data_IF_326194094338
#
_entry.id   IF_326194094338
#
_cell.length_a   1.000
_cell.length_b   1.000
_cell.length_c   1.000
_cell.angle_alpha   90.00
_cell.angle_beta   90.00
_cell.angle_gamma   90.00
#
_symmetry.space_group_name_H-M   'P 1'
#
loop_
_entity.id
_entity.type
_entity.pdbx_description
1 polymer ?
#
# COMPACT_ATOMS: atom_id res chain seq x y z
N UNK A 1 10.71 24.28 -6.31
CA UNK A 1 9.36 24.06 -5.97
C UNK A 1 8.88 22.84 -6.19
N UNK A 2 9.28 22.48 -7.38
CA UNK A 2 8.96 20.80 -8.10
C UNK A 2 9.19 19.96 -6.16
N UNK A 3 10.32 19.69 -5.61
CA UNK A 3 10.73 19.35 -4.60
C UNK A 3 10.11 19.39 -3.52
N UNK A 4 9.55 20.83 -3.09
CA UNK A 4 8.57 21.14 -2.04
C UNK A 4 7.43 20.02 -1.97
N UNK A 5 6.87 20.12 -2.90
CA UNK A 5 5.51 19.30 -3.55
C UNK A 5 5.71 17.64 -3.71
N UNK A 6 6.85 17.53 -3.72
CA UNK A 6 7.01 16.16 -3.44
C UNK A 6 7.16 15.72 -2.10
N UNK A 7 8.10 16.42 -1.42
CA UNK A 7 8.62 16.51 -0.01
C UNK A 7 6.98 16.18 1.05
N UNK A 8 5.92 17.49 0.46
CA UNK A 8 4.98 17.79 0.95
C UNK A 8 3.79 15.96 0.91
N UNK A 9 3.86 15.88 -0.41
CA UNK A 9 3.01 14.62 -0.79
C UNK A 9 3.75 13.10 0.17
N UNK A 10 5.27 13.32 0.15
CA UNK A 10 5.51 11.74 1.03
C UNK A 10 5.24 12.33 2.27
N UNK A 11 5.03 13.60 3.10
CA UNK A 11 4.80 13.46 4.58
C UNK A 11 3.43 13.26 4.76
N UNK A 12 2.26 13.49 3.54
CA UNK A 12 1.27 12.94 3.58
C UNK A 12 0.64 11.51 3.82
N UNK A 13 1.56 10.94 2.55
CA UNK A 13 1.32 9.77 2.28
C UNK A 13 1.49 8.58 3.83
N UNK A 14 2.98 9.19 4.05
CA UNK A 14 3.55 8.31 5.46
C UNK A 14 2.57 8.45 6.77
N UNK A 15 1.79 10.16 6.85
CA UNK A 15 1.13 10.61 8.01
C UNK A 15 -0.29 9.26 7.71
N UNK A 16 -1.02 9.31 6.39
CA UNK A 16 -2.23 8.58 5.89
C UNK A 16 -1.87 6.51 6.28
N UNK A 17 -0.56 6.38 6.20
CA UNK A 17 -0.20 5.10 6.75
C UNK A 17 0.32 4.99 7.94
N UNK A 18 0.54 5.67 8.47
CA UNK A 18 0.99 5.92 10.06
C UNK A 18 -0.73 5.87 10.62
N UNK A 19 -1.57 6.23 10.46
CA UNK A 19 -2.92 6.39 10.44
C UNK A 19 -3.57 4.86 10.02
N UNK A 20 -3.42 4.38 9.40
CA UNK A 20 -3.93 2.95 8.77
C UNK A 20 -3.54 1.96 9.68
N UNK A 21 -1.79 2.00 9.57
CA UNK A 21 -1.27 1.22 10.61
C UNK A 21 -1.75 1.03 12.23
N UNK A 22 -2.37 2.07 12.77
CA UNK A 22 -3.05 2.44 14.28
C UNK A 22 -4.32 1.64 13.58
N UNK A 23 -5.20 2.25 12.99
CA UNK A 23 -6.57 1.50 13.07
C UNK A 23 -6.46 0.13 12.43
N UNK A 24 -5.24 -0.68 12.00
CA UNK A 24 -5.62 -2.19 12.13
C UNK A 24 -5.14 -2.65 13.47
N UNK A 25 -4.98 -1.77 14.55
CA UNK A 25 -4.13 -2.35 15.83
C UNK A 25 -5.98 -2.77 16.69
N UNK A 26 -6.52 -1.39 16.31
CA UNK A 26 -7.89 -0.87 16.70
C UNK A 26 -9.16 -1.93 16.62
N UNK A 27 -9.00 -2.04 15.28
CA UNK A 27 -10.39 -2.71 14.76
C UNK A 27 -9.90 -4.31 15.17
N UNK A 28 -11.15 -4.87 15.50
CA UNK A 28 -11.87 -5.69 15.98
C UNK A 28 -12.11 -7.10 14.36
N UNK A 29 -12.69 -6.85 13.73
CA UNK A 29 -13.40 -7.50 12.65
C UNK A 29 -12.38 -7.80 11.44
N UNK A 30 -12.64 -9.22 11.32
CA UNK A 30 -10.81 -9.57 10.48
C UNK A 30 -11.48 -9.13 9.11
N UNK A 31 -12.69 -9.27 8.51
CA UNK A 31 -12.31 -8.21 7.24
C UNK A 31 -11.86 -6.97 6.79
N UNK A 32 -12.70 -5.71 7.98
CA UNK A 32 -11.86 -4.77 8.15
C UNK A 32 -10.43 -4.45 8.07
N UNK A 33 -10.01 -5.38 8.80
CA UNK A 33 -8.34 -6.07 8.95
C UNK A 33 -7.72 -5.90 7.31
N UNK A 34 -8.11 -6.72 6.93
CA UNK A 34 -8.49 -7.53 5.48
C UNK A 34 -7.60 -5.85 4.55
N UNK A 35 -8.91 -5.52 4.73
CA UNK A 35 -8.83 -4.20 3.71
C UNK A 35 -8.48 -3.38 4.33
N UNK A 36 -7.68 -2.65 5.45
CA UNK A 36 -6.80 -2.04 6.06
C UNK A 36 -5.97 -2.64 5.67
N UNK A 37 -5.20 -3.86 6.01
CA UNK A 37 -3.86 -4.69 5.23
C UNK A 37 -3.55 -4.36 4.16
N UNK A 38 -5.09 -3.85 2.79
CA UNK A 38 -4.41 -3.88 1.51
C UNK A 38 -4.17 -2.65 1.40
N UNK A 39 -4.60 -1.27 2.05
CA UNK A 39 -4.57 0.31 2.33
C UNK A 39 -3.13 -0.07 2.74
N UNK A 40 -2.86 -0.56 3.69
CA UNK A 40 -1.43 -0.03 4.21
C UNK A 40 0.47 -0.73 2.54
N UNK A 41 -0.67 -1.61 2.12
CA UNK A 41 0.44 -1.79 1.22
C UNK A 41 0.62 -1.57 0.78
N UNK A 42 -0.60 -0.67 -0.32
CA UNK A 42 -1.03 -0.09 -1.71
C UNK A 42 -0.18 1.86 -1.21
N UNK A 43 -0.43 1.94 -0.45
CA UNK A 43 0.09 3.32 0.50
C UNK A 43 1.55 3.19 0.39
N UNK A 44 2.36 2.00 0.92
CA UNK A 44 3.37 1.36 0.98
C UNK A 44 4.21 1.57 -0.90
N UNK A 45 3.39 1.49 -1.55
CA UNK A 45 3.74 1.46 -2.94
C UNK A 45 4.11 2.81 -3.37
N UNK A 46 2.79 3.21 -3.20
CA UNK A 46 3.04 4.36 -3.63
C UNK A 46 4.17 5.88 -2.82
N UNK A 47 4.17 5.12 -1.51
CA UNK A 47 5.57 5.95 -1.17
C UNK A 47 7.00 5.66 -1.87
N UNK A 48 7.24 4.27 -2.43
CA UNK A 48 7.93 3.76 -3.01
C UNK A 48 8.17 4.53 -4.41
N UNK A 49 7.02 4.91 -5.02
CA UNK A 49 7.07 5.39 -6.44
C UNK A 49 7.02 7.28 -6.50
N UNK A 50 7.05 7.55 -5.16
CA UNK A 50 7.48 9.40 -5.19
C UNK A 50 8.89 9.05 -4.22
N UNK A 51 9.55 8.32 -4.05
CA UNK A 51 10.60 7.98 -3.70
C UNK A 51 12.07 7.32 -5.17
N UNK A 52 11.16 7.10 -6.26
CA UNK A 52 11.77 6.99 -7.40
C UNK A 52 11.92 8.11 -8.14
N UNK A 53 10.63 9.01 -7.83
CA UNK A 53 11.32 10.31 -8.38
C UNK A 53 12.26 11.04 -7.95
N UNK A 54 12.78 10.75 -6.59
CA UNK A 54 14.05 11.70 -6.01
C UNK A 54 15.38 11.22 -6.55
N UNK A 55 14.70 9.73 -7.08
CA UNK A 55 16.44 8.90 -6.98
C UNK A 55 16.32 7.97 -8.59
N UNK A 56 16.83 8.80 -9.53
CA UNK A 56 16.98 7.98 -10.39
C UNK A 56 17.70 7.03 -10.79
N UNK A 57 16.60 5.58 -11.00
CA UNK A 57 16.68 4.41 -10.81
C UNK A 57 15.92 3.39 -12.43
N UNK A 58 16.86 2.61 -12.85
CA UNK A 58 16.36 2.37 -14.39
C UNK A 58 15.68 0.96 -13.95
N UNK A 59 15.16 0.33 -13.02
CA UNK A 59 14.41 -0.64 -12.47
C UNK A 59 13.61 -0.15 -11.65
N UNK A 60 13.25 1.23 -11.19
CA UNK A 60 12.50 1.55 -10.13
C UNK A 60 10.92 1.48 -10.68
N UNK A 61 10.43 1.39 -11.75
CA UNK A 61 9.00 1.54 -11.94
C UNK A 61 8.84 -0.02 -12.19
N UNK A 62 9.46 -0.60 -12.74
CA UNK A 62 9.46 -2.80 -13.02
C UNK A 62 9.00 -3.07 -11.77
N UNK A 63 9.26 -2.50 -10.45
CA UNK A 63 9.50 -3.11 -9.24
C UNK A 63 8.25 -2.70 -8.67
N UNK A 64 7.74 -1.35 -8.98
CA UNK A 64 6.71 -0.80 -8.82
C UNK A 64 5.77 -1.01 -8.89
N UNK A 65 5.42 -1.53 -10.43
CA UNK A 65 4.42 -2.42 -11.41
C UNK A 65 4.56 -3.75 -10.41
N UNK A 66 5.54 -4.59 -10.47
CA UNK A 66 5.20 -5.99 -10.08
C UNK A 66 4.86 -5.68 -8.45
N UNK A 67 5.27 -5.06 -7.86
CA UNK A 67 4.82 -4.91 -6.50
C UNK A 67 2.98 -4.68 -6.45
N UNK A 68 2.69 -3.64 -7.36
CA UNK A 68 1.16 -3.21 -7.23
C UNK A 68 0.21 -4.39 -8.00
N UNK A 69 0.77 -5.05 -8.58
CA UNK A 69 0.07 -6.08 -9.45
C UNK A 69 0.13 -7.47 -8.74
N UNK A 70 1.17 -8.09 -8.59
CA UNK A 70 1.43 -9.75 -8.17
C UNK A 70 1.32 -9.21 -6.60
N UNK A 71 2.34 -8.48 -5.86
CA UNK A 71 2.39 -8.73 -4.69
C UNK A 71 1.10 -8.07 -3.84
N UNK A 72 0.23 -6.87 -4.87
CA UNK A 72 -1.13 -6.48 -3.97
C UNK A 72 -1.74 -7.41 -4.07
N UNK A 73 -2.38 -7.74 -5.43
CA UNK A 73 -3.76 -8.56 -5.70
C UNK A 73 -4.04 -9.73 -5.37
N UNK A 74 -2.51 -10.51 -5.49
CA UNK A 74 -2.94 -11.99 -4.74
C UNK A 74 -3.21 -12.31 -3.45
N UNK A 75 -2.60 -11.35 -2.63
CA UNK A 75 -2.93 -11.83 -1.39
C UNK A 75 -4.20 -11.14 -0.78
N UNK A 76 -4.49 -10.11 -1.66
CA UNK A 76 -6.06 -9.37 -1.30
C UNK A 76 -6.80 -10.68 -1.79
N UNK A 77 -6.68 -11.35 -3.36
CA UNK A 77 -7.42 -12.12 -3.55
C UNK A 77 -7.71 -13.75 -2.67
N UNK A 78 -6.02 -14.04 -2.10
CA UNK A 78 -6.11 -15.16 -1.48
C UNK A 78 -6.80 -14.90 -0.08
N UNK A 79 -6.86 -13.77 0.58
CA UNK A 79 -7.58 -13.76 1.93
C UNK A 79 -8.92 -13.51 1.69
N UNK A 80 -9.77 -12.93 0.66
CA UNK A 80 -10.71 -12.79 0.24
C UNK A 80 -11.87 -14.65 0.21
N UNK A 81 -10.92 -15.04 -0.43
CA UNK A 81 -11.19 -16.38 -0.77
C UNK A 81 -10.97 -17.31 0.59
N UNK A 82 -10.01 -17.15 1.84
CA UNK A 82 -10.28 -17.39 3.29
C UNK A 82 -11.57 -16.83 3.81
N UNK A 83 -11.83 -15.89 3.93
CA UNK A 83 -12.79 -15.43 4.76
C UNK A 83 -14.29 -15.56 4.05
N UNK A 84 -14.23 -16.16 2.31
CA UNK A 84 -15.91 -16.37 1.84
C UNK A 84 -15.88 -17.73 2.06
N UNK A 85 -14.81 -18.55 2.70
CA UNK A 85 -14.41 -19.78 3.07
C UNK A 85 -14.61 -21.09 1.48
N UNK A 86 -14.48 -20.07 0.54
CA UNK A 86 -14.29 -20.70 -0.82
C UNK A 86 -15.69 -20.68 -1.44
N UNK A 87 -16.85 -20.37 -0.51
CA UNK A 87 -18.23 -19.95 -1.57
C UNK A 87 -17.77 -18.45 -2.48
N UNK A 88 -17.81 -19.21 -3.63
CA UNK A 88 -18.13 -17.73 -4.69
C UNK A 88 -19.29 -16.85 -4.71
#
# INVERSE_FOLDING_TARGET
>A
MFEAILIGAIVIIVACLIIGMIAILRDKDELNRAVLADYIFYGAVCLYFVWTIFNDTFIGYEIAILAALVCGTIPTLSMSRIISRGRR
#
